data_IF_728553978290
#
_entry.id   IF_728553978290
#
_cell.length_a   1.000
_cell.length_b   1.000
_cell.length_c   1.000
_cell.angle_alpha   90.00
_cell.angle_beta   90.00
_cell.angle_gamma   90.00
#
_symmetry.space_group_name_H-M   'P 1'
#
loop_
_entity.id
_entity.type
_entity.pdbx_description
1 polymer ?
#
# COMPACT_ATOMS: atom_id res chain seq x y z
N UNK A 1 -10.32 -1.96 -25.98
CA UNK A 1 -9.51 -1.93 -24.75
C UNK A 1 -10.09 -2.22 -22.98
N UNK A 2 -10.78 -3.69 -22.99
CA UNK A 2 -11.77 -3.41 -21.69
C UNK A 2 -10.86 -4.86 -20.89
N UNK A 3 -10.62 -5.97 -21.35
CA UNK A 3 -10.24 -7.05 -21.03
C UNK A 3 -8.81 -7.28 -19.88
N UNK A 4 -8.27 -6.94 -20.79
CA UNK A 4 -6.66 -6.75 -20.38
C UNK A 4 -6.47 -5.47 -19.02
N UNK A 5 -7.38 -4.32 -19.34
CA UNK A 5 -7.33 -3.36 -18.77
C UNK A 5 -7.80 -4.06 -17.09
N UNK A 6 -9.09 -4.60 -17.46
CA UNK A 6 -9.46 -5.18 -15.98
C UNK A 6 -8.88 -6.28 -15.54
N UNK A 7 -8.24 -7.37 -16.35
CA UNK A 7 -6.77 -8.25 -15.88
C UNK A 7 -5.60 -7.38 -15.08
N UNK A 8 -5.15 -5.89 -15.13
CA UNK A 8 -4.21 -5.44 -14.86
C UNK A 8 -4.40 -5.06 -13.62
N UNK A 9 -5.81 -4.38 -13.39
CA UNK A 9 -6.57 -4.13 -12.20
C UNK A 9 -6.51 -5.23 -10.72
N UNK A 10 -7.03 -5.83 -11.35
CA UNK A 10 -7.40 -7.49 -10.51
C UNK A 10 -6.02 -7.67 -10.22
N UNK A 11 -4.63 -8.02 -11.18
CA UNK A 11 -3.46 -8.53 -10.53
C UNK A 11 -3.17 -7.49 -9.71
N UNK A 12 -3.05 -5.93 -10.14
CA UNK A 12 -2.44 -5.07 -9.14
C UNK A 12 -3.22 -5.05 -7.78
N UNK A 13 -4.39 -5.58 -7.97
CA UNK A 13 -5.32 -5.87 -6.10
C UNK A 13 -4.79 -7.10 -5.45
N UNK A 14 -4.54 -7.74 -6.34
CA UNK A 14 -3.85 -9.48 -5.52
C UNK A 14 -2.48 -9.27 -4.91
N UNK A 15 -1.50 -8.95 -5.88
CA UNK A 15 -0.29 -8.54 -5.77
C UNK A 15 -0.25 -7.25 -4.07
N UNK A 16 -0.85 -6.26 -4.35
CA UNK A 16 -1.08 -5.30 -3.35
C UNK A 16 -1.88 -6.01 -1.99
N UNK A 17 -2.33 -6.87 -1.87
CA UNK A 17 -2.91 -7.53 -0.97
C UNK A 17 -2.19 -9.00 -0.67
N UNK A 18 -1.43 -9.26 -1.05
CA UNK A 18 -0.57 -10.58 -0.78
C UNK A 18 0.57 -9.49 0.13
N UNK A 19 1.33 -8.56 -0.83
CA UNK A 19 2.34 -7.61 -0.11
C UNK A 19 1.86 -7.14 1.19
N UNK A 20 0.61 -6.89 1.71
CA UNK A 20 0.14 -6.77 3.14
C UNK A 20 -0.01 -7.53 3.71
N UNK A 21 -0.07 -8.51 3.51
CA UNK A 21 -0.94 -9.95 4.28
C UNK A 21 0.90 -10.61 4.93
N UNK A 22 2.19 -9.90 4.22
CA UNK A 22 3.49 -10.39 5.17
C UNK A 22 3.97 -9.42 5.35
N UNK A 23 3.11 -8.14 5.54
CA UNK A 23 3.95 -6.86 6.46
C UNK A 23 3.67 -6.94 7.51
N UNK A 24 4.29 -6.15 8.18
CA UNK A 24 4.11 -5.81 10.07
C UNK A 24 2.78 -5.28 9.86
N UNK A 25 1.68 -5.60 10.62
CA UNK A 25 0.28 -4.69 10.45
C UNK A 25 0.18 -3.84 11.67
N UNK A 26 -0.64 -2.63 11.55
CA UNK A 26 -0.97 -2.10 12.97
C UNK A 26 -0.90 -1.02 12.59
N UNK A 27 -1.39 0.35 13.02
CA UNK A 27 -1.04 1.71 12.87
C UNK A 27 0.11 2.29 13.00
N UNK A 28 0.53 2.73 11.61
CA UNK A 28 2.25 3.73 11.64
C UNK A 28 2.15 4.18 11.39
N UNK A 29 3.00 4.78 12.94
CA UNK A 29 3.29 5.95 13.27
C UNK A 29 4.37 6.88 12.87
N UNK A 30 4.84 8.15 12.94
CA UNK A 30 5.87 8.67 13.45
C UNK A 30 7.03 8.74 14.53
N UNK A 31 7.81 8.71 15.04
CA UNK A 31 8.31 8.87 16.77
C UNK A 31 9.63 8.64 16.63
N UNK A 32 10.42 8.34 17.88
CA UNK A 32 11.86 8.57 17.79
C UNK A 32 11.99 9.83 18.69
N UNK A 33 13.55 10.30 19.03
CA UNK A 33 13.67 11.29 19.83
C UNK A 33 14.27 12.52 18.76
N UNK A 34 15.06 11.91 17.46
CA UNK A 34 15.70 12.42 16.28
C UNK A 34 14.67 13.20 15.05
N UNK A 35 14.32 14.66 15.43
CA UNK A 35 13.84 14.83 14.48
C UNK A 35 14.17 15.09 13.11
N UNK A 36 15.19 14.99 12.50
CA UNK A 36 15.91 14.89 11.35
C UNK A 36 15.41 13.39 10.61
N UNK A 37 16.15 12.46 11.51
CA UNK A 37 15.25 11.15 11.61
C UNK A 37 14.64 9.76 11.83
N UNK A 38 12.97 10.68 12.22
CA UNK A 38 12.21 10.03 12.97
C UNK A 38 12.32 8.51 12.48
N UNK A 39 11.41 7.12 13.71
CA UNK A 39 11.41 5.91 13.35
C UNK A 39 10.02 5.89 13.15
N UNK A 40 9.51 5.23 12.22
CA UNK A 40 8.42 4.71 11.83
C UNK A 40 8.10 3.04 12.86
N UNK A 41 7.22 3.52 13.41
CA UNK A 41 6.77 2.44 14.52
C UNK A 41 5.13 2.14 14.39
N UNK A 42 5.06 0.47 14.27
CA UNK A 42 3.89 -0.11 13.80
C UNK A 42 2.97 -0.25 15.47
N UNK A 43 2.17 0.40 15.64
CA UNK A 43 1.06 0.27 17.08
C UNK A 43 0.20 -0.70 16.72
N UNK A 44 0.62 -2.39 17.21
CA UNK A 44 -0.63 -3.56 17.65
C UNK A 44 -1.73 -3.09 17.96
N UNK A 45 -3.00 -3.72 18.01
CA UNK A 45 -4.52 -3.64 18.53
C UNK A 45 -4.03 -4.10 20.23
N UNK A 46 -3.11 -4.90 20.80
CA UNK A 46 -2.96 -5.44 21.83
C UNK A 46 -1.75 -4.29 22.55
N UNK A 47 -1.46 -3.69 21.81
CA UNK A 47 -0.82 -2.01 22.47
C UNK A 47 0.46 -2.88 22.15
N UNK A 48 1.11 -3.53 21.27
CA UNK A 48 2.65 -3.66 21.19
C UNK A 48 2.94 -2.80 20.08
N UNK A 49 4.00 -2.58 20.32
CA UNK A 49 4.77 -1.72 19.10
C UNK A 49 5.95 -2.16 18.53
N UNK A 50 6.06 -2.05 17.48
CA UNK A 50 7.18 -2.52 16.56
C UNK A 50 8.27 -1.86 15.36
N UNK A 51 9.19 -1.53 15.88
CA UNK A 51 10.13 -0.94 15.07
C UNK A 51 10.42 -1.32 13.32
N UNK A 52 9.73 -0.44 12.63
CA UNK A 52 9.60 -0.85 11.19
C UNK A 52 10.71 0.28 10.20
N UNK A 53 11.16 0.95 10.32
CA UNK A 53 11.98 1.89 9.43
C UNK A 53 12.38 3.22 10.07
N UNK A 54 13.71 3.38 10.16
CA UNK A 54 14.37 4.63 10.29
C UNK A 54 14.34 5.32 9.07
N UNK A 55 14.24 6.67 8.84
CA UNK A 55 13.62 7.42 7.52
C UNK A 55 14.27 9.16 7.68
N UNK A 56 14.20 9.77 7.14
CA UNK A 56 13.87 11.42 6.77
C UNK A 56 12.88 11.76 7.13
N UNK A 57 12.59 12.60 7.93
CA UNK A 57 11.49 13.32 8.26
C UNK A 57 9.96 13.05 7.04
N UNK A 58 10.23 13.93 5.93
CA UNK A 58 9.41 14.17 4.92
C UNK A 58 8.96 12.38 4.23
N UNK A 59 10.26 11.94 4.13
CA UNK A 59 10.10 10.38 4.29
C UNK A 59 9.04 9.48 4.75
N UNK A 60 9.28 9.49 6.24
CA UNK A 60 8.65 8.92 7.23
C UNK A 60 7.01 9.19 6.98
N UNK A 61 6.79 10.49 6.81
CA UNK A 61 5.57 10.81 6.53
C UNK A 61 4.52 10.05 5.57
N UNK A 62 5.25 9.44 4.30
CA UNK A 62 4.62 8.88 2.71
C UNK A 62 5.12 7.59 3.34
N UNK A 63 5.75 6.94 4.20
CA UNK A 63 5.58 6.01 4.61
C UNK A 63 4.62 5.36 5.84
N UNK A 64 3.91 6.33 6.56
CA UNK A 64 3.25 6.57 7.26
C UNK A 64 1.78 6.29 6.48
N UNK A 65 1.73 7.08 5.84
CA UNK A 65 0.52 7.40 4.70
C UNK A 65 0.44 6.35 4.04
N UNK A 66 0.80 5.25 3.21
CA UNK A 66 1.27 4.63 2.57
C UNK A 66 1.60 2.88 3.07
N UNK A 67 1.04 3.11 4.54
CA UNK A 67 1.56 1.84 5.33
C UNK A 67 0.81 0.67 4.70
N UNK A 68 0.71 -0.61 5.43
CA UNK A 68 -0.08 -1.83 4.84
C UNK A 68 -2.05 -1.68 5.10
N UNK A 69 -2.36 -0.56 5.73
CA UNK A 69 -3.19 -0.73 6.26
C UNK A 69 -3.98 0.56 5.04
N UNK A 70 -3.74 0.88 3.79
CA UNK A 70 -4.39 1.47 2.88
C UNK A 70 -4.46 0.22 1.66
N UNK A 71 -4.01 -1.31 1.90
CA UNK A 71 -3.66 -1.91 0.74
C UNK A 71 -5.34 -2.55 1.15
N UNK A 72 -6.21 -2.88 1.78
CA UNK A 72 -7.43 -3.65 1.92
C UNK A 72 -8.46 -2.71 0.80
N UNK A 73 -8.22 -1.25 1.17
CA UNK A 73 -9.35 -0.40 0.61
C UNK A 73 -8.98 -0.59 -0.41
N UNK A 74 -7.58 0.21 -0.95
CA UNK A 74 -7.27 0.44 -2.51
C UNK A 74 -7.25 -1.02 -3.61
N UNK A 75 -7.47 -1.88 -2.50
CA UNK A 75 -7.43 -3.71 -3.22
C UNK A 75 -9.06 -3.68 -3.79
N UNK A 76 -9.84 -3.58 -3.07
CA UNK A 76 -11.08 -3.01 -2.97
C UNK A 76 -11.79 -1.92 -4.02
N UNK A 77 -11.41 -1.09 -4.14
CA UNK A 77 -11.54 -0.12 -4.90
C UNK A 77 -11.01 -0.65 -6.46
N UNK A 78 -9.78 -1.23 -6.71
CA UNK A 78 -9.25 -1.67 -8.33
C UNK A 78 -10.02 -2.72 -8.32
N UNK A 79 -10.64 -3.56 -8.06
CA UNK A 79 -11.38 -4.92 -7.95
C UNK A 79 -13.16 -3.84 -8.43
N UNK A 80 -13.15 -2.91 -7.76
CA UNK A 80 -14.77 -2.30 -8.13
C UNK A 80 -14.39 -1.95 -9.77
N UNK A 81 -13.33 -1.13 -9.85
CA UNK A 81 -12.60 -0.86 -11.03
C UNK A 81 -12.77 -1.61 -12.44
N UNK A 82 -12.15 -3.22 -12.31
CA UNK A 82 -12.26 -3.50 -12.78
C UNK A 82 -13.39 -4.43 -13.29
N UNK A 83 -14.43 -4.16 -12.82
CA UNK A 83 -15.84 -4.53 -12.78
C UNK A 83 -16.76 -3.53 -13.61
N UNK A 84 -16.25 -2.56 -13.75
CA UNK A 84 -16.91 -1.24 -14.13
C UNK A 84 -17.56 -1.67 -15.89
N UNK A 85 -16.68 -2.90 -16.34
CA UNK A 85 -16.94 -3.12 -18.48
C UNK A 85 -16.44 -1.82 -19.22
N UNK A 86 -15.96 -0.54 -18.44
CA UNK A 86 -15.03 0.24 -18.86
C UNK A 86 -14.12 0.88 -18.15
N UNK A 87 -13.19 0.37 -17.55
CA UNK A 87 -11.85 0.76 -16.65
C UNK A 87 -11.85 2.09 -16.76
N UNK A 88 -11.66 2.62 -15.78
CA UNK A 88 -11.19 4.01 -15.51
C UNK A 88 -9.84 4.33 -16.50
N UNK A 89 -9.27 5.40 -16.77
CA UNK A 89 -7.79 5.33 -17.58
C UNK A 89 -6.83 5.68 -16.31
N UNK A 90 -7.42 6.06 -15.41
CA UNK A 90 -6.49 6.79 -13.84
C UNK A 90 -5.99 5.58 -13.18
N UNK A 91 -7.26 5.30 -12.87
CA UNK A 91 -6.57 3.14 -12.25
C UNK A 91 -6.12 2.33 -13.24
N UNK A 92 -5.96 2.47 -14.25
CA UNK A 92 -5.43 1.40 -14.98
C UNK A 92 -3.51 1.65 -15.00
N UNK A 93 -3.38 3.24 -14.86
CA UNK A 93 -2.24 3.92 -14.97
C UNK A 93 -2.13 3.70 -13.12
N UNK A 94 -2.39 3.98 -12.72
CA UNK A 94 -2.02 3.55 -11.14
C UNK A 94 -1.85 1.72 -10.98
N UNK A 95 -2.47 0.97 -11.48
CA UNK A 95 -2.26 -0.11 -10.91
C UNK A 95 -0.85 -0.50 -12.18
N UNK A 96 -0.45 -0.18 -13.27
CA UNK A 96 0.85 -0.22 -13.72
C UNK A 96 1.72 0.04 -13.00
N UNK A 97 1.86 1.70 -11.75
CA UNK A 97 2.69 2.23 -11.43
C UNK A 97 2.77 1.01 -10.61
N UNK A 98 1.60 0.13 -9.79
CA UNK A 98 1.67 -0.64 -8.81
C UNK A 98 2.59 -2.03 -9.45
N UNK A 99 2.40 -2.82 -10.35
CA UNK A 99 2.51 -3.78 -10.62
C UNK A 99 4.30 -3.86 -11.26
N UNK A 100 5.01 -2.04 -11.22
CA UNK A 100 5.96 -1.79 -11.43
C UNK A 100 7.12 -2.17 -10.36
N UNK A 101 6.69 -2.41 -9.12
CA UNK A 101 7.06 -1.65 -7.96
C UNK A 101 6.78 -3.19 -7.14
N UNK A 102 5.60 -3.87 -7.30
CA UNK A 102 5.47 -4.71 -6.09
C UNK A 102 5.88 -5.53 -6.29
N UNK A 103 6.50 -6.29 -5.76
CA UNK A 103 7.22 -7.68 -5.83
C UNK A 103 6.72 -9.02 -6.76
N UNK A 104 7.05 -9.56 -7.80
CA UNK A 104 6.82 -10.47 -8.30
C UNK A 104 6.21 -11.50 -7.62
N UNK A 105 5.01 -12.17 -7.69
CA UNK A 105 4.97 -13.67 -6.84
C UNK A 105 5.99 -14.23 -7.84
#
# INVERSE_FOLDING_TARGET
MTADDARTLRTAADRLAELAARTTPGDWRVGGLLASRPEVIAHGVDGGTEHVAEARAATAAWITALSPAVAAPLAAWLREAAGSGAPDRSAVALARVLLGRLPGG
#
